data_IF_327684906268
#
_entry.id   IF_327684906268
#
_cell.length_a   1.000
_cell.length_b   1.000
_cell.length_c   1.000
_cell.angle_alpha   90.00
_cell.angle_beta   90.00
_cell.angle_gamma   90.00
#
_symmetry.space_group_name_H-M   'P 1'
#
loop_
_entity.id
_entity.type
_entity.pdbx_description
1 polymer ?
#
# COMPACT_ATOMS: atom_id res chain seq x y z
N UNK A 1 -10.43 -22.03 -38.44
CA UNK A 1 -9.58 -21.35 -37.36
C UNK A 1 -9.76 -21.01 -35.89
N UNK A 2 -9.20 -21.27 -34.86
CA UNK A 2 -9.68 -21.04 -33.47
C UNK A 2 -10.08 -19.48 -33.47
N UNK A 3 -11.78 -18.68 -32.64
CA UNK A 3 -11.76 -17.49 -32.19
C UNK A 3 -10.28 -16.98 -32.02
N UNK A 4 -10.08 -15.93 -32.58
CA UNK A 4 -9.49 -14.69 -33.10
C UNK A 4 -8.72 -14.84 -31.18
N UNK A 5 -7.28 -15.15 -31.18
CA UNK A 5 -6.25 -14.96 -29.81
C UNK A 5 -6.38 -13.76 -29.85
N UNK A 6 -7.01 -12.58 -29.18
CA UNK A 6 -6.91 -11.03 -29.00
C UNK A 6 -6.10 -11.29 -28.06
N UNK A 7 -4.64 -10.96 -28.17
CA UNK A 7 -3.42 -11.10 -27.11
C UNK A 7 -4.58 -10.56 -25.43
N UNK A 8 -4.61 -10.77 -24.71
CA UNK A 8 -5.06 -9.98 -23.20
C UNK A 8 -4.46 -9.24 -23.28
N UNK A 9 -5.89 -8.45 -22.76
CA UNK A 9 -5.31 -6.63 -22.63
C UNK A 9 -4.06 -6.75 -21.42
N UNK A 10 -3.71 -5.83 -21.51
CA UNK A 10 -2.30 -6.08 -19.93
C UNK A 10 -3.23 -5.95 -18.65
N UNK A 11 -2.80 -6.53 -17.99
CA UNK A 11 -3.20 -6.85 -16.39
C UNK A 11 -2.69 -5.07 -15.82
N UNK A 12 -3.71 -4.51 -15.36
CA UNK A 12 -3.75 -3.36 -14.64
C UNK A 12 -3.12 -3.40 -13.32
N UNK A 13 -1.93 -2.68 -12.93
CA UNK A 13 -1.47 -2.54 -11.63
C UNK A 13 -2.03 -3.43 -10.62
N UNK A 14 -3.38 -3.02 -10.23
CA UNK A 14 -4.22 -3.15 -9.38
C UNK A 14 -4.50 -5.16 -9.12
N UNK A 15 -4.74 -5.29 -10.61
CA UNK A 15 -5.17 -6.46 -10.73
C UNK A 15 -3.50 -7.55 -10.55
N UNK A 16 -2.65 -7.18 -10.80
CA UNK A 16 -1.29 -7.56 -10.57
C UNK A 16 -0.96 -7.55 -9.26
N UNK A 17 -0.81 -6.97 -8.97
CA UNK A 17 -1.05 -6.80 -7.32
C UNK A 17 -2.30 -7.66 -6.36
N UNK A 18 -3.41 -7.79 -6.80
CA UNK A 18 -4.44 -8.55 -6.41
C UNK A 18 -4.12 -10.02 -6.53
N UNK A 19 -3.80 -10.16 -7.76
CA UNK A 19 -4.10 -11.94 -8.03
C UNK A 19 -2.37 -12.16 -8.57
N UNK A 20 -1.46 -11.58 -8.56
CA UNK A 20 -0.65 -12.36 -8.38
C UNK A 20 0.64 -12.20 -6.79
N UNK A 21 0.68 -10.50 -6.89
CA UNK A 21 1.12 -10.70 -5.34
C UNK A 21 0.75 -10.73 -4.14
N UNK A 22 -0.30 -10.61 -3.78
CA UNK A 22 -1.04 -10.66 -2.64
C UNK A 22 -0.85 -12.02 -2.48
N UNK A 23 -1.40 -13.00 -3.24
CA UNK A 23 -1.54 -14.56 -3.48
C UNK A 23 0.47 -15.20 -2.76
N UNK A 24 0.99 -14.95 -3.37
CA UNK A 24 2.47 -15.00 -3.29
C UNK A 24 2.75 -14.57 -2.28
N UNK A 25 2.72 -13.43 -1.66
CA UNK A 25 3.20 -12.88 -0.42
C UNK A 25 3.06 -13.41 0.37
N UNK A 26 1.38 -13.97 0.88
CA UNK A 26 0.43 -14.37 1.87
C UNK A 26 0.97 -16.45 1.55
N UNK A 27 1.28 -16.58 0.55
CA UNK A 27 2.00 -17.86 0.45
C UNK A 27 3.11 -18.10 1.39
N UNK A 28 4.38 -16.95 1.04
CA UNK A 28 5.06 -16.52 2.17
C UNK A 28 5.17 -16.73 3.62
N UNK A 29 4.43 -15.59 3.65
CA UNK A 29 3.64 -15.51 5.23
C UNK A 29 3.42 -16.94 6.30
N UNK A 30 2.82 -17.27 5.64
CA UNK A 30 2.50 -18.76 5.85
C UNK A 30 3.27 -19.76 5.88
N UNK A 31 4.84 -19.71 5.49
CA UNK A 31 6.03 -20.52 5.33
C UNK A 31 7.09 -18.79 5.20
N UNK A 32 7.07 -18.55 6.33
CA UNK A 32 8.32 -17.73 6.16
C UNK A 32 10.38 -17.91 6.22
N UNK A 33 10.03 -19.35 6.57
CA UNK A 33 11.59 -20.12 6.62
C UNK A 33 11.88 -20.84 5.36
N UNK A 34 10.84 -20.90 4.28
CA UNK A 34 10.95 -21.32 2.58
C UNK A 34 11.80 -19.94 2.00
N UNK A 35 12.73 -20.40 1.81
CA UNK A 35 13.46 -19.76 0.27
C UNK A 35 12.43 -19.67 -0.77
N UNK A 36 12.27 -20.51 -1.21
CA UNK A 36 11.97 -20.13 -2.33
C UNK A 36 10.55 -19.21 -2.48
N UNK A 37 9.65 -19.36 -1.87
CA UNK A 37 8.39 -18.39 -1.64
C UNK A 37 8.68 -17.19 -1.09
N UNK A 38 10.26 -17.31 -0.50
CA UNK A 38 10.99 -15.90 -0.34
C UNK A 38 11.30 -15.12 -1.43
N UNK A 39 11.79 -15.75 -2.67
CA UNK A 39 12.03 -15.68 -3.26
C UNK A 39 10.99 -15.06 -4.48
N UNK A 40 10.08 -15.85 -4.80
CA UNK A 40 9.14 -15.83 -5.64
C UNK A 40 8.16 -14.19 -5.13
N UNK A 41 8.24 -14.15 -3.50
CA UNK A 41 7.79 -12.71 -3.04
C UNK A 41 8.32 -11.42 -3.27
N UNK A 42 10.35 -11.80 -3.40
CA UNK A 42 10.80 -10.94 -3.36
C UNK A 42 10.22 -10.53 -4.85
N UNK A 43 10.57 -11.15 -5.75
CA UNK A 43 10.05 -10.97 -6.99
C UNK A 43 8.95 -10.33 -7.83
N UNK A 44 7.90 -11.01 -7.77
CA UNK A 44 6.53 -10.33 -7.67
C UNK A 44 6.46 -8.77 -7.13
N UNK A 45 7.35 -8.98 -6.03
CA UNK A 45 6.77 -7.33 -5.13
C UNK A 45 7.83 -6.53 -6.26
N UNK A 46 8.95 -6.49 -6.49
CA UNK A 46 9.73 -6.08 -7.35
C UNK A 46 8.86 -5.25 -8.62
N UNK A 47 8.65 -6.35 -9.19
CA UNK A 47 8.21 -6.16 -10.44
C UNK A 47 6.65 -5.37 -10.59
N UNK A 48 6.26 -5.26 -9.44
CA UNK A 48 4.80 -4.14 -9.08
C UNK A 48 5.25 -2.83 -9.57
N UNK A 49 6.70 -2.38 -9.58
CA UNK A 49 7.46 -1.15 -10.40
C UNK A 49 7.67 -1.19 -11.94
N UNK A 50 7.43 -2.23 -12.28
CA UNK A 50 7.41 -2.80 -13.87
C UNK A 50 5.57 -2.39 -14.49
N UNK A 51 5.04 -2.62 -13.63
CA UNK A 51 3.36 -2.91 -14.09
C UNK A 51 3.07 -1.01 -13.71
N UNK A 52 3.52 -0.74 -13.24
CA UNK A 52 3.39 0.82 -12.66
C UNK A 52 3.91 2.04 -13.68
N UNK A 53 4.77 1.50 -14.20
CA UNK A 53 5.94 2.63 -15.05
C UNK A 53 5.22 1.84 -16.50
N UNK A 54 4.51 0.76 -16.61
CA UNK A 54 3.86 0.70 -18.09
C UNK A 54 2.44 1.43 -17.80
N UNK A 55 1.97 1.74 -16.59
CA UNK A 55 0.57 2.09 -16.40
C UNK A 55 0.93 3.57 -16.72
N UNK A 56 1.71 4.25 -15.56
CA UNK A 56 1.95 5.76 -15.89
C UNK A 56 2.29 5.85 -17.24
N UNK A 57 3.23 5.25 -18.14
CA UNK A 57 3.52 5.48 -19.77
C UNK A 57 2.38 5.45 -20.60
N UNK A 58 1.72 4.26 -20.26
CA UNK A 58 -0.14 4.59 -21.18
C UNK A 58 -0.79 5.86 -20.93
N UNK A 59 -0.72 6.48 -19.80
CA UNK A 59 -1.28 7.79 -19.51
C UNK A 59 -1.37 8.76 -20.28
N UNK A 60 0.35 8.86 -20.94
CA UNK A 60 0.18 9.84 -22.18
C UNK A 60 -0.14 9.98 -22.97
N UNK A 61 -1.15 11.37 -23.74
CA UNK A 61 -1.74 11.35 -24.99
C UNK A 61 -0.49 10.78 -26.03
N UNK A 62 -0.83 10.05 -27.13
CA UNK A 62 -0.37 9.45 -28.27
C UNK A 62 0.67 8.14 -27.90
N UNK A 63 0.73 7.64 -26.53
CA UNK A 63 1.63 6.59 -26.32
C UNK A 63 1.32 5.19 -27.20
N UNK A 64 -0.17 5.03 -27.40
CA UNK A 64 -0.39 3.64 -27.83
C UNK A 64 -0.13 3.76 -29.63
N UNK A 65 0.01 5.14 -30.54
CA UNK A 65 0.66 5.44 -31.52
C UNK A 65 2.16 5.61 -31.22
N UNK A 66 3.09 5.14 -30.86
CA UNK A 66 4.13 5.28 -30.21
C UNK A 66 4.75 3.67 -30.93
N UNK A 67 5.93 3.76 -31.68
CA UNK A 67 6.61 2.86 -32.32
C UNK A 67 7.21 1.64 -30.53
N UNK A 68 7.31 0.51 -30.86
CA UNK A 68 7.56 -0.59 -30.03
C UNK A 68 8.79 0.25 -29.22
N UNK A 69 9.89 0.18 -30.03
CA UNK A 69 11.16 1.09 -29.05
C UNK A 69 10.53 2.59 -28.59
N UNK A 70 9.99 3.04 -29.01
CA UNK A 70 9.51 4.26 -28.01
C UNK A 70 8.63 4.13 -27.28
N UNK A 71 7.80 3.01 -27.01
CA UNK A 71 6.53 2.82 -25.73
C UNK A 71 7.86 1.86 -25.12
N UNK A 72 9.00 0.92 -25.26
CA UNK A 72 9.59 0.76 -24.10
C UNK A 72 10.58 1.58 -23.69
N UNK A 73 11.05 2.50 -24.27
CA UNK A 73 11.94 3.56 -23.40
C UNK A 73 11.20 4.33 -22.91
N UNK A 74 9.92 4.78 -23.23
CA UNK A 74 8.81 5.49 -22.12
C UNK A 74 8.22 4.47 -20.67
N UNK A 75 7.92 3.22 -20.70
CA UNK A 75 8.10 2.63 -19.87
C UNK A 75 9.09 2.03 -19.15
N UNK A 76 10.38 1.93 -19.54
CA UNK A 76 11.27 1.84 -18.92
C UNK A 76 12.08 3.07 -17.99
N UNK A 77 11.68 4.64 -18.27
CA UNK A 77 11.74 5.80 -18.08
C UNK A 77 10.81 5.75 -16.46
N UNK A 78 9.52 5.50 -17.04
CA UNK A 78 8.70 5.66 -15.78
C UNK A 78 8.68 4.45 -15.10
N UNK A 79 9.28 3.30 -15.04
CA UNK A 79 9.76 2.02 -14.62
C UNK A 79 10.68 2.55 -13.24
N UNK A 80 11.39 3.50 -13.88
CA UNK A 80 12.70 4.04 -13.01
C UNK A 80 12.50 5.06 -12.08
N UNK A 81 11.18 5.79 -12.21
CA UNK A 81 10.26 6.98 -11.20
C UNK A 81 10.07 6.02 -10.48
N UNK A 82 9.56 4.73 -10.51
CA UNK A 82 8.68 4.14 -9.52
C UNK A 82 9.42 3.53 -8.47
N UNK A 83 10.66 3.01 -9.67
CA UNK A 83 12.06 2.84 -8.46
C UNK A 83 12.63 3.73 -7.62
N UNK A 84 13.18 4.88 -7.97
CA UNK A 84 13.33 6.30 -7.37
C UNK A 84 12.58 5.83 -6.17
N UNK A 85 10.93 5.99 -5.88
CA UNK A 85 10.17 6.61 -5.18
C UNK A 85 10.49 5.43 -4.40
N UNK A 86 9.91 4.31 -4.63
CA UNK A 86 10.34 3.09 -3.58
C UNK A 86 11.74 2.85 -2.93
N UNK A 87 12.36 3.65 -3.44
CA UNK A 87 14.48 3.60 -3.19
C UNK A 87 14.41 4.84 -2.14
N UNK A 88 13.51 6.40 -2.37
CA UNK A 88 13.72 7.02 -1.12
C UNK A 88 12.74 6.74 -0.32
N UNK A 89 11.50 5.62 -0.16
CA UNK A 89 10.78 5.72 1.11
C UNK A 89 11.24 4.55 1.92
N UNK A 90 12.18 3.76 0.84
CA UNK A 90 12.27 2.27 1.57
C UNK A 90 14.24 2.46 2.17
N UNK A 91 14.54 2.93 0.95
CA UNK A 91 16.06 3.12 1.53
C UNK A 91 16.81 1.67 1.15
N UNK A 92 17.31 0.76 1.73
CA UNK A 92 18.32 -0.34 1.32
C UNK A 92 17.27 -1.58 1.51
N UNK A 93 16.03 -1.71 2.16
CA UNK A 93 15.40 -2.28 1.74
C UNK A 93 14.93 -2.91 0.65
N UNK A 94 14.41 -1.56 0.05
CA UNK A 94 14.20 -1.51 -1.72
C UNK A 94 15.18 -2.38 -2.26
N UNK A 95 16.49 -2.00 -2.26
CA UNK A 95 17.63 -2.79 -2.94
C UNK A 95 18.28 -3.97 -2.53
N UNK A 96 17.30 -4.61 -1.07
CA UNK A 96 17.84 -5.99 -0.94
C UNK A 96 17.00 -6.57 -1.49
N UNK A 97 15.95 -6.11 -1.58
CA UNK A 97 14.12 -6.84 -2.09
C UNK A 97 14.74 -7.17 -3.62
N UNK A 98 14.99 -5.81 -4.44
CA UNK A 98 15.49 -5.83 -5.49
C UNK A 98 16.80 -6.71 -5.92
N UNK A 99 18.04 -6.95 -4.97
CA UNK A 99 18.76 -7.95 -5.45
C UNK A 99 18.61 -8.90 -5.12
N UNK A 100 17.56 -9.76 -4.29
CA UNK A 100 17.10 -10.94 -3.97
C UNK A 100 16.39 -11.32 -5.10
N UNK A 101 15.67 -10.21 -5.95
CA UNK A 101 14.46 -10.68 -7.06
C UNK A 101 15.72 -10.69 -8.26
N UNK A 102 16.44 -10.07 -8.46
CA UNK A 102 17.75 -10.09 -9.66
C UNK A 102 18.86 -11.15 -9.55
N UNK A 103 19.58 -11.32 -8.32
CA UNK A 103 20.10 -12.50 -7.93
C UNK A 103 20.11 -13.88 -8.85
N UNK A 104 18.45 -14.34 -8.44
CA UNK A 104 18.34 -15.89 -9.73
C UNK A 104 18.79 -15.20 -10.96
N UNK A 105 19.10 -13.89 -11.49
CA UNK A 105 19.22 -14.16 -12.78
C UNK A 105 20.38 -13.51 -13.45
N UNK A 106 20.86 -12.60 -12.46
CA UNK A 106 22.63 -12.12 -12.41
C UNK A 106 23.18 -12.57 -10.77
N UNK A 107 24.29 -13.63 -10.92
CA UNK A 107 24.72 -13.65 -9.86
C UNK A 107 25.71 -13.50 -9.80
N UNK A 108 26.44 -12.62 -10.93
CA UNK A 108 28.16 -12.20 -10.79
C UNK A 108 27.74 -10.91 -10.60
N UNK A 109 26.69 -10.18 -10.46
CA UNK A 109 26.56 -8.54 -10.10
C UNK A 109 26.23 -8.09 -8.84
N UNK A 110 25.62 -8.89 -8.07
CA UNK A 110 24.73 -8.15 -6.67
C UNK A 110 25.85 -9.09 -5.67
N UNK A 111 25.64 -8.00 -4.59
CA UNK A 111 26.20 -8.22 -3.08
C UNK A 111 25.71 -9.41 -2.50
N UNK A 112 24.20 -9.66 -2.62
CA UNK A 112 22.89 -10.50 -2.45
C UNK A 112 23.29 -11.53 -3.19
N UNK A 113 22.90 -12.74 -3.03
CA UNK A 113 23.18 -14.08 -3.31
C UNK A 113 21.88 -15.04 -3.32
N UNK A 114 21.18 -15.39 -3.95
CA UNK A 114 20.18 -16.40 -3.49
C UNK A 114 20.94 -17.49 -2.12
N UNK A 115 20.85 -17.66 -1.39
CA UNK A 115 21.66 -18.35 -0.20
C UNK A 115 22.11 -17.74 0.72
N UNK A 116 22.10 -16.68 0.71
CA UNK A 116 22.73 -15.65 1.43
C UNK A 116 22.03 -15.38 2.89
N UNK A 117 20.88 -15.76 2.82
CA UNK A 117 19.67 -15.50 3.99
C UNK A 117 19.79 -16.90 5.02
N UNK A 118 19.71 -16.42 6.47
CA UNK A 118 20.03 -17.05 7.51
C UNK A 118 18.69 -17.37 7.62
N UNK A 119 18.27 -18.64 8.63
CA UNK A 119 16.89 -19.26 9.31
C UNK A 119 17.27 -18.33 10.49
N UNK A 120 15.92 -17.84 10.81
CA UNK A 120 16.02 -17.19 12.13
C UNK A 120 14.41 -18.01 13.29
N UNK A 121 15.21 -18.81 14.21
CA UNK A 121 14.16 -19.60 14.36
C UNK A 121 12.84 -18.73 15.33
N UNK A 122 11.68 -19.55 15.89
CA UNK A 122 10.98 -19.10 16.92
C UNK A 122 11.46 -18.64 17.68
N UNK A 123 11.23 -17.34 18.87
CA UNK A 123 11.50 -17.46 19.85
C UNK A 123 9.90 -17.39 20.80
N UNK A 124 10.37 -18.19 21.71
CA UNK A 124 9.07 -18.64 23.20
C UNK A 124 9.62 -18.42 24.26
N UNK A 125 9.16 -17.90 24.84
CA UNK A 125 9.30 -18.07 26.70
C UNK A 125 9.30 -19.81 27.18
N UNK A 126 10.14 -19.93 28.01
CA UNK A 126 10.60 -21.38 27.98
C UNK A 126 11.20 -22.49 27.54
N UNK A 127 11.46 -22.00 25.99
CA UNK A 127 12.13 -23.07 24.94
C UNK A 127 13.73 -22.88 24.96
N UNK A 128 14.62 -23.51 25.36
CA UNK A 128 15.77 -23.39 24.80
C UNK A 128 16.01 -23.09 23.42
N UNK A 129 16.47 -21.58 23.35
CA UNK A 129 16.55 -21.43 21.63
C UNK A 129 17.31 -20.29 21.61
N UNK A 130 16.77 -19.12 20.51
CA UNK A 130 18.13 -17.98 20.86
C UNK A 130 16.98 -17.16 21.48
N UNK A 131 18.04 -16.30 22.31
CA UNK A 131 17.77 -15.48 23.48
C UNK A 131 16.57 -14.05 22.92
N UNK A 132 16.51 -13.44 23.46
CA UNK A 132 16.01 -11.92 23.59
C UNK A 132 16.74 -11.16 22.24
N UNK A 133 16.40 -10.98 21.20
CA UNK A 133 16.89 -10.07 20.16
C UNK A 133 17.29 -11.14 18.98
N UNK A 134 17.97 -12.66 19.39
CA UNK A 134 18.10 -13.52 18.49
C UNK A 134 17.33 -14.39 17.61
N UNK A 135 16.09 -14.45 18.07
CA UNK A 135 14.69 -15.27 17.92
C UNK A 135 13.63 -13.97 17.25
N UNK A 136 12.40 -14.44 16.38
CA UNK A 136 11.50 -14.20 15.93
C UNK A 136 10.15 -14.94 17.13
N UNK A 137 9.57 -13.39 17.28
CA UNK A 137 8.53 -13.75 18.23
C UNK A 137 7.00 -14.51 17.21
N UNK A 138 7.00 -16.30 17.68
CA UNK A 138 5.58 -16.77 17.39
C UNK A 138 6.12 -17.72 15.81
N UNK A 139 6.95 -17.08 15.50
CA UNK A 139 7.18 -17.98 14.15
C UNK A 139 8.49 -18.03 13.67
N UNK A 140 8.97 -19.34 12.76
CA UNK A 140 10.41 -18.87 11.90
C UNK A 140 10.53 -18.05 10.88
N UNK A 141 11.44 -17.37 10.46
CA UNK A 141 11.83 -16.48 9.34
C UNK A 141 13.00 -16.59 8.59
N UNK A 142 13.14 -15.76 7.76
CA UNK A 142 14.40 -15.97 6.84
C UNK A 142 15.15 -13.94 7.10
N UNK A 143 15.90 -14.09 7.83
CA UNK A 143 16.99 -12.74 7.38
C UNK A 143 18.05 -12.98 6.63
N UNK A 144 18.57 -11.56 6.23
CA UNK A 144 20.17 -10.70 5.57
C UNK A 144 20.29 -10.19 6.19
N UNK A 145 21.97 -9.90 6.79
CA UNK A 145 22.15 -8.86 7.17
C UNK A 145 22.61 -7.65 5.89
N UNK A 146 22.23 -6.20 6.38
CA UNK A 146 22.54 -5.50 5.69
C UNK A 146 23.24 -4.54 6.45
N UNK A 147 24.02 -3.37 6.03
CA UNK A 147 24.66 -2.38 7.00
C UNK A 147 24.80 -2.88 8.36
N UNK A 148 25.20 -4.03 8.54
CA UNK A 148 25.19 -4.55 9.96
C UNK A 148 23.92 -5.00 10.73
N UNK A 149 23.17 -4.76 10.43
CA UNK A 149 21.95 -4.69 10.85
C UNK A 149 21.15 -6.27 10.13
N UNK A 150 20.46 -7.16 10.87
CA UNK A 150 19.69 -8.13 10.83
C UNK A 150 18.06 -7.40 10.30
N UNK A 151 17.89 -7.80 8.93
CA UNK A 151 16.59 -7.34 7.65
C UNK A 151 16.03 -8.98 8.17
N UNK A 152 14.40 -8.73 8.63
CA UNK A 152 13.84 -10.21 8.28
C UNK A 152 12.74 -9.82 6.48
N UNK A 153 13.02 -10.99 5.66
CA UNK A 153 13.11 -10.69 4.73
C UNK A 153 11.59 -10.77 4.03
N UNK A 154 10.49 -11.27 5.04
CA UNK A 154 9.04 -10.91 4.92
C UNK A 154 8.48 -9.25 5.33
N UNK A 155 9.17 -9.02 6.30
CA UNK A 155 9.21 -7.23 6.74
C UNK A 155 9.66 -6.43 5.49
N UNK A 156 10.79 -6.84 4.76
CA UNK A 156 11.34 -6.25 3.67
C UNK A 156 10.25 -5.89 2.42
N UNK A 157 9.74 -6.88 2.38
CA UNK A 157 9.04 -6.81 1.10
C UNK A 157 7.57 -6.40 1.31
N UNK A 158 7.02 -6.74 2.88
CA UNK A 158 5.60 -6.14 2.69
C UNK A 158 5.65 -4.44 3.07
N UNK A 159 7.09 -4.14 3.63
CA UNK A 159 7.18 -2.77 3.61
C UNK A 159 7.55 -1.71 2.33
N UNK A 160 7.85 -2.54 1.29
CA UNK A 160 8.37 -2.30 -0.01
C UNK A 160 6.69 -1.99 -0.99
N UNK A 161 5.92 -3.21 -0.40
CA UNK A 161 4.25 -3.28 -1.29
C UNK A 161 4.40 -2.29 -0.51
N UNK A 162 3.92 -2.07 0.69
CA UNK A 162 3.11 -0.40 0.95
C UNK A 162 3.90 0.60 0.59
N UNK A 163 4.99 0.99 0.60
CA UNK A 163 5.80 1.56 -0.17
C UNK A 163 5.18 2.18 -1.50
N UNK A 164 4.84 1.24 -2.74
CA UNK A 164 4.17 1.12 -3.67
C UNK A 164 3.10 1.80 -3.43
N UNK A 165 1.93 1.25 -2.90
CA UNK A 165 0.67 1.66 -2.51
C UNK A 165 0.60 2.82 -1.95
N UNK A 166 1.23 3.51 -0.90
CA UNK A 166 1.10 4.55 -0.44
C UNK A 166 1.74 5.58 -1.36
N UNK A 167 2.61 5.74 -2.71
CA UNK A 167 3.04 5.77 -3.92
C UNK A 167 2.39 6.69 -4.77
N UNK A 168 1.65 5.53 -5.25
CA UNK A 168 -0.12 5.01 -6.24
C UNK A 168 -0.68 4.85 -5.78
N UNK A 169 -1.78 5.46 -4.80
CA UNK A 169 -3.13 5.50 -4.18
C UNK A 169 -4.33 5.48 -5.80
N UNK A 170 -3.78 5.84 -6.62
CA UNK A 170 -4.80 6.09 -7.79
C UNK A 170 -4.55 4.76 -8.91
N UNK A 171 -3.71 3.77 -8.37
CA UNK A 171 -3.18 2.67 -8.79
C UNK A 171 -3.82 1.65 -8.16
N UNK A 172 -3.29 1.98 -6.59
CA UNK A 172 -3.23 0.48 -5.75
C UNK A 172 -3.68 0.73 -4.94
N UNK A 173 -4.80 2.24 -4.21
CA UNK A 173 -5.53 2.34 -3.74
C UNK A 173 -7.03 1.09 -3.29
N UNK A 174 -7.23 1.34 -2.37
CA UNK A 174 -8.01 -0.12 -1.53
C UNK A 174 -7.82 -1.24 -2.04
N UNK A 175 -6.53 -1.92 -1.91
CA UNK A 175 -6.17 -3.27 -1.61
C UNK A 175 -6.02 -3.32 -0.49
N UNK A 176 -6.80 -4.19 -0.01
CA UNK A 176 -6.44 -4.76 1.76
C UNK A 176 -5.60 -5.27 1.77
N UNK A 177 -4.60 -4.72 2.85
CA UNK A 177 -3.49 -5.02 3.50
C UNK A 177 -4.04 -5.91 4.45
N UNK A 178 -4.76 -7.15 4.98
CA UNK A 178 -5.53 -7.77 5.95
C UNK A 178 -4.39 -8.69 6.37
N UNK A 179 -3.67 -9.25 5.29
CA UNK A 179 -2.85 -10.29 5.70
C UNK A 179 -1.37 -10.18 5.94
N UNK A 180 -0.99 -8.59 6.09
CA UNK A 180 0.10 -8.04 6.08
C UNK A 180 0.47 -8.47 7.77
N UNK A 181 1.62 -8.53 8.15
CA UNK A 181 2.31 -8.47 9.66
C UNK A 181 2.05 -7.54 10.73
N UNK A 182 0.82 -7.21 11.45
CA UNK A 182 0.24 -6.15 12.32
C UNK A 182 1.52 -5.29 13.05
N UNK A 183 2.81 -6.05 13.64
CA UNK A 183 3.85 -5.44 14.38
C UNK A 183 4.64 -4.75 12.97
N UNK A 184 4.04 -4.64 12.04
CA UNK A 184 5.55 -4.14 11.10
C UNK A 184 5.67 -2.48 11.14
N UNK A 185 6.47 -1.40 11.46
CA UNK A 185 6.31 -0.30 11.01
C UNK A 185 6.00 0.12 9.07
N UNK A 186 5.51 0.85 8.47
CA UNK A 186 5.32 1.05 7.52
C UNK A 186 6.46 2.13 6.99
N UNK A 187 7.51 1.75 6.49
CA UNK A 187 8.37 2.59 5.93
C UNK A 187 8.24 4.12 5.11
N UNK A 188 7.98 5.01 6.18
CA UNK A 188 7.61 6.28 5.12
C UNK A 188 6.39 6.51 5.65
N UNK A 189 5.65 5.80 6.84
CA UNK A 189 4.88 6.41 7.01
C UNK A 189 4.83 6.17 8.67
N UNK A 190 5.18 7.24 9.63
CA UNK A 190 5.43 6.79 10.65
C UNK A 190 3.91 5.98 11.26
N UNK A 191 3.55 4.99 11.06
CA UNK A 191 2.14 4.51 11.31
C UNK A 191 2.40 3.12 11.97
N UNK A 192 2.01 2.16 12.67
CA UNK A 192 2.44 0.86 12.59
C UNK A 192 1.17 -0.02 11.37
N UNK A 193 1.44 -0.91 11.39
CA UNK A 193 0.23 -1.71 10.24
C UNK A 193 -0.84 -1.85 11.11
N UNK A 194 -0.68 -2.12 12.41
CA UNK A 194 -1.96 -2.73 13.16
C UNK A 194 -3.10 -1.23 13.10
N UNK A 195 -2.72 0.00 13.40
CA UNK A 195 -2.95 1.38 13.24
C UNK A 195 -4.11 0.90 11.98
N UNK A 196 -3.45 0.93 10.51
CA UNK A 196 -3.66 0.75 9.09
C UNK A 196 -5.24 -0.04 8.97
N UNK A 197 -4.93 -1.88 9.71
CA UNK A 197 -5.71 -2.45 9.81
C UNK A 197 -7.23 -2.37 10.62
N UNK A 198 -6.80 -1.31 11.78
CA UNK A 198 -7.75 -1.08 12.45
C UNK A 198 -8.77 0.12 12.00
N UNK A 199 -7.81 1.20 11.43
CA UNK A 199 -8.16 2.29 10.12
C UNK A 199 -9.08 1.38 9.29
N UNK A 200 -8.40 0.46 8.30
CA UNK A 200 -9.11 0.10 7.36
C UNK A 200 -10.23 -0.61 7.87
N UNK A 201 -10.31 -1.20 8.60
CA UNK A 201 -11.41 -2.21 9.34
C UNK A 201 -12.54 -1.61 9.95
N UNK A 202 -12.43 -0.51 11.03
CA UNK A 202 -13.19 0.33 10.84
C UNK A 202 -13.89 1.42 10.14
N UNK A 203 -13.03 1.58 8.36
CA UNK A 203 -13.97 2.30 7.71
C UNK A 203 -14.86 1.48 6.88
N UNK A 204 -14.45 0.18 6.54
CA UNK A 204 -15.18 -0.94 6.16
C UNK A 204 -16.58 -1.27 6.55
N UNK A 205 -16.65 -0.96 7.77
CA UNK A 205 -17.84 -1.41 8.92
C UNK A 205 -18.88 0.16 8.94
N UNK A 206 -18.40 1.13 8.15
CA UNK A 206 -19.30 1.96 8.12
C UNK A 206 -19.77 2.66 6.64
N UNK A 207 -21.03 2.96 6.42
CA UNK A 207 -21.66 3.22 4.56
C UNK A 207 -21.26 4.69 4.61
N UNK A 208 -21.09 5.17 5.31
CA UNK A 208 -20.86 6.82 5.77
C UNK A 208 -19.74 7.30 4.91
N UNK A 209 -18.61 6.36 5.04
CA UNK A 209 -17.19 6.61 4.67
C UNK A 209 -17.02 6.27 2.78
N UNK A 210 -17.13 7.53 2.16
CA UNK A 210 -16.31 6.83 1.30
C UNK A 210 -14.79 6.97 0.77
N UNK A 211 -13.48 7.77 1.88
CA UNK A 211 -12.24 7.55 1.88
C UNK A 211 -11.81 8.14 3.49
N UNK A 212 -10.83 7.36 3.54
CA UNK A 212 -10.15 8.06 4.75
C UNK A 212 -8.45 7.92 3.95
N UNK A 213 -8.38 9.00 5.01
CA UNK A 213 -6.72 9.52 4.69
C UNK A 213 -6.06 9.98 5.53
N UNK A 214 -4.63 9.65 5.81
CA UNK A 214 -3.79 10.08 6.63
C UNK A 214 -3.55 11.32 6.32
N UNK A 215 -3.31 12.53 7.14
CA UNK A 215 -2.76 13.84 7.11
C UNK A 215 -1.45 13.95 8.37
N UNK A 216 -0.88 15.34 7.87
CA UNK A 216 -0.23 15.66 9.29
C UNK A 216 0.75 14.69 9.59
N UNK A 217 1.71 14.94 10.34
CA UNK A 217 3.28 14.87 10.70
C UNK A 217 3.44 12.90 10.49
N UNK A 218 2.80 12.14 10.65
CA UNK A 218 2.74 11.14 10.46
C UNK A 218 2.69 10.67 8.70
N UNK A 219 1.95 11.55 7.72
CA UNK A 219 1.86 10.98 6.49
C UNK A 219 3.18 11.82 5.81
N UNK A 220 3.98 13.11 6.93
CA UNK A 220 4.75 13.59 5.67
C UNK A 220 6.09 12.97 6.69
N UNK A 221 6.30 11.86 7.38
CA UNK A 221 7.14 11.77 8.02
C UNK A 221 8.07 12.51 8.64
N UNK A 222 7.59 13.85 9.46
CA UNK A 222 7.97 14.48 10.66
C UNK A 222 7.64 14.26 12.11
N UNK A 223 7.23 13.14 12.41
CA UNK A 223 6.47 12.68 13.54
C UNK A 223 7.54 12.41 14.46
N UNK A 224 6.94 12.45 15.87
CA UNK A 224 7.47 12.04 16.74
C UNK A 224 6.67 10.60 17.35
N UNK A 225 7.38 9.46 18.58
CA UNK A 225 6.48 8.85 18.73
C UNK A 225 5.29 9.15 19.69
N UNK A 226 5.12 10.38 20.20
CA UNK A 226 3.71 10.80 21.11
C UNK A 226 2.71 11.91 20.01
N UNK A 227 3.11 11.48 19.10
CA UNK A 227 2.25 12.63 17.99
C UNK A 227 1.20 11.83 17.42
N UNK A 228 0.04 13.19 17.28
CA UNK A 228 -0.90 12.48 16.83
C UNK A 228 -1.03 11.66 15.77
N UNK A 229 -2.37 10.91 15.66
CA UNK A 229 -2.99 9.94 14.15
C UNK A 229 -3.92 11.40 13.80
N UNK A 230 -3.73 12.30 12.50
CA UNK A 230 -4.63 12.87 11.97
C UNK A 230 -5.18 12.32 10.84
N UNK A 231 -6.71 12.04 10.72
CA UNK A 231 -7.49 11.46 9.60
C UNK A 231 -8.55 12.53 8.94
N UNK A 232 -8.16 12.37 7.93
CA UNK A 232 -9.36 12.87 6.62
C UNK A 232 -10.52 12.21 6.29
N UNK A 233 -11.34 12.48 6.49
CA UNK A 233 -12.42 11.31 6.16
C UNK A 233 -13.22 12.32 4.89
N UNK A 234 -13.82 11.62 3.70
CA UNK A 234 -14.93 11.80 3.26
C UNK A 234 -15.98 10.86 3.46
N UNK A 235 -16.88 11.48 3.50
CA UNK A 235 -18.45 11.26 3.76
C UNK A 235 -19.17 10.88 2.31
N UNK A 236 -19.55 9.64 2.19
CA UNK A 236 -19.95 9.28 1.03
C UNK A 236 -21.55 10.42 0.75
N UNK A 237 -21.57 10.41 -0.89
CA UNK A 237 -22.48 11.30 -1.50
C UNK A 237 -23.82 10.62 -1.31
N UNK A 238 -24.95 11.78 -0.71
CA UNK A 238 -26.16 11.74 -0.71
C UNK A 238 -26.03 10.67 -2.21
N UNK A 239 -26.79 9.71 -2.19
CA UNK A 239 -27.42 8.45 -3.37
C UNK A 239 -28.30 10.21 -3.93
N UNK A 240 -27.76 10.00 -5.17
CA UNK A 240 -29.06 10.90 -5.97
C UNK A 240 -30.17 9.98 -6.19
N UNK A 241 -30.73 9.38 -5.57
CA UNK A 241 -31.81 8.92 -5.53
C UNK A 241 -33.33 9.86 -5.34
N UNK A 242 -33.09 10.50 -6.27
CA UNK A 242 -34.53 11.20 -6.59
C UNK A 242 -34.36 12.31 -6.78
N UNK A 243 -34.78 13.35 -8.68
CA UNK A 243 -34.78 14.30 -8.87
C UNK A 243 -36.01 15.29 -7.86
N UNK A 244 -35.71 16.57 -7.61
CA UNK A 244 -36.47 16.98 -6.47
C UNK A 244 -36.63 16.81 -4.75
N UNK A 245 -35.94 15.74 -4.66
CA UNK A 245 -35.97 15.38 -3.15
C UNK A 245 -34.59 16.30 -2.16
N UNK A 246 -35.05 17.06 -1.30
CA UNK A 246 -33.51 17.84 -0.59
C UNK A 246 -32.87 16.42 -0.26
N UNK A 247 -31.71 16.70 -1.17
CA UNK A 247 -30.72 15.72 -0.65
C UNK A 247 -30.25 15.76 1.02
N UNK A 248 -30.56 15.35 1.89
CA UNK A 248 -30.52 15.40 3.39
C UNK A 248 -29.08 14.52 2.99
N UNK A 249 -27.87 15.53 3.17
CA UNK A 249 -26.56 14.85 4.15
C UNK A 249 -26.45 14.18 4.83
N UNK A 250 -27.09 12.95 4.68
CA UNK A 250 -27.37 12.01 5.86
C UNK A 250 -26.09 11.36 6.41
N UNK A 251 -24.98 10.96 5.59
CA UNK A 251 -23.90 11.00 6.44
C UNK A 251 -22.91 12.12 6.76
N UNK A 252 -23.13 13.31 6.35
CA UNK A 252 -22.73 14.57 7.54
C UNK A 252 -23.83 14.77 8.36
N UNK A 253 -24.93 14.14 8.64
CA UNK A 253 -25.84 14.38 9.68
C UNK A 253 -25.44 13.13 10.90
N UNK A 254 -24.98 12.10 10.32
CA UNK A 254 -24.53 10.72 11.05
C UNK A 254 -23.31 10.82 11.50
N UNK A 255 -22.37 11.91 10.74
CA UNK A 255 -20.98 12.06 11.51
C UNK A 255 -21.29 13.01 12.50
N UNK A 256 -22.02 14.14 12.31
CA UNK A 256 -22.46 15.28 13.34
C UNK A 256 -23.11 14.56 14.52
N UNK A 257 -24.18 13.48 14.43
CA UNK A 257 -24.23 12.90 15.78
C UNK A 257 -23.41 11.51 16.49
N UNK A 258 -22.76 11.38 15.69
CA UNK A 258 -21.86 10.03 16.18
C UNK A 258 -20.41 10.38 16.24
N UNK A 259 -19.54 11.56 15.99
CA UNK A 259 -18.32 11.82 16.14
C UNK A 259 -17.85 10.93 17.01
N UNK A 260 -18.24 11.84 18.21
CA UNK A 260 -17.69 11.51 19.77
C UNK A 260 -17.40 9.60 19.63
N UNK A 261 -18.66 9.11 19.61
CA UNK A 261 -18.41 7.69 19.42
C UNK A 261 -17.55 6.75 18.04
N UNK A 262 -17.19 7.26 16.97
CA UNK A 262 -16.62 7.12 16.06
C UNK A 262 -15.35 6.95 16.42
N UNK A 263 -14.82 8.08 16.81
CA UNK A 263 -13.76 8.42 17.84
C UNK A 263 -12.95 7.44 18.84
N UNK A 264 -14.02 7.43 19.75
CA UNK A 264 -14.35 5.97 21.01
C UNK A 264 -13.61 4.97 20.53
N UNK A 265 -14.30 4.35 19.30
CA UNK A 265 -14.08 3.34 18.78
C UNK A 265 -12.98 2.94 17.99
N UNK A 266 -12.63 3.87 17.27
CA UNK A 266 -10.98 3.82 16.52
C UNK A 266 -9.88 3.94 17.69
N UNK A 267 -9.93 5.07 18.32
CA UNK A 267 -9.12 4.90 19.54
C UNK A 267 -8.35 3.81 20.00
N UNK A 268 -8.92 3.13 20.57
CA UNK A 268 -8.26 2.26 21.31
C UNK A 268 -7.14 0.47 19.80
N UNK A 269 -7.48 1.12 18.78
CA UNK A 269 -6.76 0.37 17.97
C UNK A 269 -5.92 1.13 17.27
N UNK A 270 -5.74 2.30 17.02
CA UNK A 270 -4.98 3.77 16.56
C UNK A 270 -3.81 3.88 17.46
N UNK A 271 -3.99 3.64 18.69
CA UNK A 271 -3.49 4.43 20.08
C UNK A 271 -2.74 5.97 19.85
N UNK A 272 -1.88 6.19 20.90
CA UNK A 272 -1.96 7.92 20.70
C UNK A 272 -3.15 8.87 20.95
N UNK A 273 -3.08 9.89 20.59
CA UNK A 273 -4.18 10.66 20.33
C UNK A 273 -4.08 10.97 18.73
N UNK A 274 -5.82 11.12 18.47
CA UNK A 274 -6.47 10.73 16.95
C UNK A 274 -6.98 12.24 16.94
N UNK A 275 -7.09 12.85 15.82
CA UNK A 275 -8.15 13.75 15.35
C UNK A 275 -8.63 12.68 14.22
N UNK A 276 -9.69 13.45 13.74
CA UNK A 276 -10.68 12.92 12.25
C UNK A 276 -11.15 14.52 11.74
N UNK A 277 -10.91 14.40 10.90
CA UNK A 277 -11.57 15.56 10.26
C UNK A 277 -12.44 14.88 9.09
N UNK A 278 -13.87 16.53 8.50
CA UNK A 278 -14.26 15.45 7.81
C UNK A 278 -13.74 16.63 6.36
N UNK A 279 -13.27 16.28 5.05
CA UNK A 279 -12.86 16.54 3.86
C UNK A 279 -14.04 16.53 2.73
N UNK A 280 -13.40 17.46 2.06
CA UNK A 280 -14.64 18.41 1.21
C UNK A 280 -14.63 16.96 0.33
N UNK A 281 -15.78 16.76 -0.43
CA UNK A 281 -16.46 15.47 -1.61
C UNK A 281 -15.17 16.23 -2.95
N UNK A 282 -14.96 15.23 -3.60
CA UNK A 282 -14.36 15.89 -4.82
C UNK A 282 -14.98 16.92 -5.66
N UNK A 283 -15.97 17.44 -5.84
CA UNK A 283 -16.72 17.99 -6.33
C UNK A 283 -17.00 19.57 -5.60
N UNK A 284 -16.67 19.15 -4.60
CA UNK A 284 -17.04 20.03 -3.78
C UNK A 284 -15.93 21.42 -3.26
N UNK A 285 -15.88 22.74 -3.11
CA UNK A 285 -15.05 23.55 -3.27
C UNK A 285 -14.26 23.46 -1.14
N UNK A 286 -13.11 23.27 -1.84
CA UNK A 286 -12.10 22.86 -0.71
C UNK A 286 -11.61 24.23 -0.02
N UNK A 287 -11.57 24.29 1.67
CA UNK A 287 -10.89 25.03 2.18
C UNK A 287 -9.50 25.21 1.94
N UNK A 288 -8.83 26.23 2.11
CA UNK A 288 -7.89 26.55 2.17
C UNK A 288 -6.34 25.42 3.06
N UNK A 289 -7.01 25.42 4.55
CA UNK A 289 -6.55 24.09 4.99
C UNK A 289 -6.37 22.66 5.11
N UNK A 290 -8.03 22.83 4.27
CA UNK A 290 -8.06 21.04 3.66
C UNK A 290 -7.33 20.97 2.72
N UNK A 291 -7.11 21.87 1.45
CA UNK A 291 -6.21 21.78 0.30
C UNK A 291 -4.55 21.76 0.93
N UNK A 292 -4.23 22.40 2.14
CA UNK A 292 -3.12 21.95 2.42
C UNK A 292 -2.87 20.49 3.15
N UNK A 293 -3.59 20.31 3.81
CA UNK A 293 -3.46 19.09 4.65
C UNK A 293 -3.89 17.79 3.44
N UNK A 294 -4.64 17.84 2.30
CA UNK A 294 -4.62 16.64 1.13
C UNK A 294 -3.30 17.18 0.98
N UNK A 295 -2.78 17.96 0.31
CA UNK A 295 -1.09 18.16 -0.37
C UNK A 295 -0.42 16.89 -0.01
N UNK A 296 -0.26 16.93 1.13
CA UNK A 296 0.64 15.62 2.17
C UNK A 296 0.24 14.48 2.21
N UNK A 297 -1.28 14.09 1.92
CA UNK A 297 -2.02 13.19 2.65
C UNK A 297 -1.95 11.96 1.91
N UNK A 298 -2.25 10.67 2.58
CA UNK A 298 -1.86 9.40 1.94
C UNK A 298 -3.49 9.00 2.17
N UNK A 299 -3.95 8.54 1.26
CA UNK A 299 -4.93 7.55 1.45
C UNK A 299 -4.95 6.32 1.85
N UNK A 300 -5.56 6.28 2.91
CA UNK A 300 -5.20 4.66 3.36
C UNK A 300 -6.37 4.07 3.05
N UNK A 301 -7.72 4.08 3.12
CA UNK A 301 -8.88 3.65 2.60
C UNK A 301 -9.67 3.88 1.64
N UNK A 302 -10.40 3.74 0.89
CA UNK A 302 -11.26 4.21 -0.17
C UNK A 302 -12.56 3.04 -0.36
N UNK A 303 -14.05 3.43 -0.40
CA UNK A 303 -14.46 2.85 -0.49
C UNK A 303 -14.25 1.94 -2.18
N UNK A 304 -14.64 0.18 -1.97
CA UNK A 304 -14.76 0.00 -3.55
C UNK A 304 -16.41 0.70 -3.97
N UNK A 305 -16.57 1.27 -4.65
CA UNK A 305 -17.69 1.79 -5.00
C UNK A 305 -17.62 0.96 -6.37
N UNK A 306 -18.50 -0.08 -6.64
CA UNK A 306 -18.48 -1.03 -7.11
C UNK A 306 -18.86 -0.22 -8.80
N UNK A 307 -17.45 -0.93 -9.25
CA UNK A 307 -17.29 -0.21 -10.93
C UNK A 307 -18.20 0.05 -11.45
N UNK A 308 -19.59 0.57 -11.06
CA UNK A 308 -20.50 0.98 -12.38
C UNK A 308 -19.68 1.92 -13.65
N UNK A 309 -19.42 1.04 -14.57
CA UNK A 309 -18.27 1.71 -15.47
C UNK A 309 -18.55 2.87 -16.30
N UNK A 310 -19.32 4.10 -15.35
CA UNK A 310 -19.68 5.24 -15.87
C UNK A 310 -18.96 6.71 -15.03
N UNK A 311 -17.99 6.56 -13.70
CA UNK A 311 -17.25 7.28 -13.06
C UNK A 311 -15.70 7.71 -13.82
N UNK A 312 -15.33 6.73 -15.02
CA UNK A 312 -14.31 6.80 -15.67
C UNK A 312 -14.96 8.39 -16.37
N UNK A 313 -15.62 9.01 -16.40
CA UNK A 313 -15.72 10.20 -17.06
C UNK A 313 -15.54 11.78 -15.91
N UNK A 314 -15.61 11.42 -14.87
CA UNK A 314 -14.87 12.27 -13.65
C UNK A 314 -13.68 13.02 -13.64
N UNK A 315 -12.55 12.66 -14.42
CA UNK A 315 -11.18 12.57 -13.86
C UNK A 315 -10.12 13.44 -15.00
N UNK A 316 -11.14 13.62 -16.19
CA UNK A 316 -10.69 14.54 -16.98
C UNK A 316 -11.86 15.47 -18.06
N UNK A 317 -12.42 16.27 -17.23
CA UNK A 317 -13.07 17.68 -17.76
C UNK A 317 -13.17 18.70 -16.33
#
# INVERSE_FOLDING_TARGET
>A
MPPDDKPNAPMTPREYVEQLVLPTLHEFLCARDDRRRAYLACLVVCHVADSLGLAEAAREPGFAELSTSARKRKTDAATKTAQSVALERCGSTFTLVQDMANGTKHPARLPLLPGCEVRVPPFSFGIAGPGFGLGRIGTPGLAVRIDDKRALLDACVQQVLAAFMCAYPQHLGGIALAFMDPGLPVLGLDMRLEWLLNISTWAGGRIELAEVWLFGSRADGTSHPDSDVDLGVVLAAPNASEPGAPCRDWAHESWLASQGVWLGQLRPGVGGRLRVEVFSRPDEPRGGAEAAARSSAILLWTRAYMTDAKLTSLSTR
#
